data_IF_712315974108
#
_entry.id   IF_712315974108
#
_cell.length_a   1.000
_cell.length_b   1.000
_cell.length_c   1.000
_cell.angle_alpha   90.00
_cell.angle_beta   90.00
_cell.angle_gamma   90.00
#
_symmetry.space_group_name_H-M   'P 1'
#
loop_
_entity.id
_entity.type
_entity.pdbx_description
1 polymer ?
#
# COMPACT_ATOMS: atom_id res chain seq x y z
N UNK A 1 8.53 -0.34 11.42
CA UNK A 1 9.40 0.98 11.44
C UNK A 1 9.31 1.42 9.82
N UNK A 2 9.49 2.66 9.84
CA UNK A 2 9.52 3.37 8.12
C UNK A 2 11.15 2.66 7.21
N UNK A 3 11.20 2.44 6.29
CA UNK A 3 12.61 2.05 5.59
C UNK A 3 13.49 3.44 6.02
N UNK A 4 14.93 3.45 6.13
CA UNK A 4 15.64 4.50 6.36
C UNK A 4 16.03 5.17 5.50
N UNK A 5 16.08 6.47 5.41
CA UNK A 5 16.65 7.05 4.11
C UNK A 5 18.08 6.70 3.07
N UNK A 6 17.57 6.09 2.60
CA UNK A 6 19.20 5.70 1.88
C UNK A 6 19.75 6.38 0.95
N UNK A 7 21.21 6.17 0.25
CA UNK A 7 22.40 6.73 -0.42
C UNK A 7 21.56 6.64 -1.69
N UNK A 8 21.80 8.08 -2.32
CA UNK A 8 21.76 8.49 -4.17
C UNK A 8 21.76 6.52 -4.80
N UNK A 9 23.11 6.38 -4.49
CA UNK A 9 23.77 5.28 -5.21
C UNK A 9 23.26 4.05 -4.68
N UNK A 10 22.34 4.36 -4.03
CA UNK A 10 21.23 2.83 -3.36
C UNK A 10 20.58 2.73 -3.91
N UNK A 11 19.56 4.22 -4.08
CA UNK A 11 18.62 4.67 -5.04
C UNK A 11 18.91 4.15 -6.56
N UNK A 12 19.51 4.92 -6.90
CA UNK A 12 19.42 4.31 -8.28
C UNK A 12 20.02 2.88 -8.82
N UNK A 13 20.77 2.00 -7.95
CA UNK A 13 20.79 0.81 -7.82
C UNK A 13 19.63 0.23 -7.78
N UNK A 14 18.51 0.59 -7.09
CA UNK A 14 16.99 -0.07 -6.57
C UNK A 14 16.16 0.19 -7.81
N UNK A 15 16.28 1.41 -8.05
CA UNK A 15 15.89 1.84 -9.45
C UNK A 15 16.24 0.94 -10.76
N UNK A 16 17.35 1.06 -11.16
CA UNK A 16 18.05 -0.36 -12.45
C UNK A 16 17.31 -1.32 -11.96
N UNK A 17 17.89 -2.39 -10.71
CA UNK A 17 16.81 -3.75 -10.69
C UNK A 17 15.48 -3.32 -10.40
N UNK A 18 15.10 -2.94 -10.31
CA UNK A 18 13.49 -2.68 -10.24
C UNK A 18 12.85 -2.71 -11.34
N UNK A 19 13.32 -1.94 -12.67
CA UNK A 19 12.98 -1.55 -13.98
C UNK A 19 13.75 -2.85 -14.89
N UNK A 20 14.91 -3.35 -14.48
CA UNK A 20 14.97 -4.99 -15.03
C UNK A 20 14.02 -5.93 -14.56
N UNK A 21 14.00 -6.11 -13.70
CA UNK A 21 12.60 -7.23 -13.40
C UNK A 21 11.18 -6.87 -14.10
N UNK A 22 11.26 -5.49 -14.21
CA UNK A 22 9.66 -5.21 -14.81
C UNK A 22 9.57 -5.26 -16.28
N UNK A 23 11.14 -5.06 -16.68
CA UNK A 23 11.09 -5.58 -18.25
C UNK A 23 10.78 -6.54 -18.73
N UNK A 24 10.86 -7.69 -17.57
CA UNK A 24 10.84 -9.31 -17.83
C UNK A 24 9.69 -9.76 -17.44
N UNK A 25 8.61 -9.30 -16.83
CA UNK A 25 8.01 -9.35 -15.76
C UNK A 25 6.34 -9.53 -16.82
N UNK A 26 5.81 -10.92 -16.78
CA UNK A 26 4.20 -10.41 -17.57
C UNK A 26 3.05 -9.84 -16.87
N UNK A 27 3.26 -9.73 -15.55
CA UNK A 27 2.48 -9.14 -14.30
C UNK A 27 2.73 -8.68 -13.28
N UNK A 28 3.01 -7.36 -12.80
CA UNK A 28 3.12 -6.37 -11.99
C UNK A 28 2.50 -5.91 -11.07
N UNK A 29 2.60 -6.23 -9.77
CA UNK A 29 1.71 -6.19 -8.71
C UNK A 29 1.87 -4.81 -7.84
N UNK A 30 1.61 -3.24 -7.74
CA UNK A 30 1.65 -2.55 -7.41
C UNK A 30 1.07 -2.45 -5.55
N UNK A 31 1.75 -2.47 -4.56
CA UNK A 31 0.99 -2.52 -3.47
C UNK A 31 1.41 -1.49 -2.38
N UNK A 32 2.69 -0.68 -2.94
CA UNK A 32 3.52 0.05 -2.46
C UNK A 32 2.56 1.36 -1.68
N UNK A 33 1.77 1.04 -0.37
CA UNK A 33 1.64 2.26 0.21
C UNK A 33 1.93 2.83 1.71
N UNK A 34 1.53 4.11 1.79
CA UNK A 34 2.33 5.00 3.14
C UNK A 34 0.93 5.30 3.53
N UNK A 35 0.71 5.14 4.64
CA UNK A 35 -0.63 5.34 5.23
C UNK A 35 -0.87 7.45 5.26
N UNK A 36 -1.74 7.80 4.96
CA UNK A 36 -2.01 9.51 5.20
C UNK A 36 -0.90 10.21 4.11
N UNK A 37 -0.14 9.31 3.41
CA UNK A 37 0.91 10.27 2.39
C UNK A 37 0.62 9.40 0.73
N UNK A 38 1.27 10.58 -0.17
CA UNK A 38 1.26 9.99 -1.37
C UNK A 38 2.44 8.47 -1.51
N UNK A 39 1.76 7.77 -2.39
CA UNK A 39 2.17 6.18 -2.62
C UNK A 39 3.76 6.93 -3.36
N UNK A 40 4.99 5.77 -2.90
CA UNK A 40 6.01 6.02 -3.80
C UNK A 40 6.04 6.16 -5.70
N UNK A 41 6.18 6.63 -5.98
CA UNK A 41 6.54 5.87 -7.44
C UNK A 41 7.59 5.16 -7.91
N UNK A 42 7.22 4.16 -8.06
CA UNK A 42 8.36 2.94 -8.37
C UNK A 42 8.18 2.24 -9.82
N UNK A 43 7.47 2.80 -10.49
CA UNK A 43 7.32 2.33 -11.82
C UNK A 43 7.34 3.46 -12.67
N UNK A 44 8.47 4.09 -13.43
CA UNK A 44 8.34 5.10 -14.40
C UNK A 44 7.68 4.75 -15.90
N UNK A 45 7.54 5.51 -16.56
CA UNK A 45 6.96 5.34 -17.72
C UNK A 45 8.11 4.79 -18.44
N UNK A 46 9.33 4.85 -18.12
CA UNK A 46 10.59 4.59 -19.27
C UNK A 46 10.65 3.15 -18.76
N UNK A 47 9.74 2.59 -17.32
CA UNK A 47 9.76 0.70 -17.21
C UNK A 47 9.30 0.33 -17.86
N UNK A 48 8.02 1.15 -18.09
CA UNK A 48 6.64 0.28 -19.12
C UNK A 48 7.19 0.24 -20.39
N UNK A 49 7.57 1.18 -20.75
CA UNK A 49 8.31 0.70 -22.70
C UNK A 49 9.11 0.17 -22.51
N UNK A 50 9.61 -0.90 -21.79
CA UNK A 50 10.42 -1.68 -21.83
C UNK A 50 9.96 -2.99 -21.64
N UNK A 51 8.52 -3.09 -21.17
CA UNK A 51 7.55 -4.38 -20.65
C UNK A 51 7.29 -5.00 -22.31
N UNK A 52 6.78 -6.53 -22.16
CA UNK A 52 6.32 -7.00 -23.46
C UNK A 52 4.66 -6.00 -23.63
N UNK A 53 4.72 -6.12 -24.92
CA UNK A 53 3.09 -6.16 -25.32
C UNK A 53 2.66 -7.48 -24.48
N UNK A 54 1.40 -6.71 -23.86
CA UNK A 54 0.15 -7.98 -23.50
C UNK A 54 0.68 -8.08 -22.31
N UNK A 55 1.05 -7.71 -21.16
CA UNK A 55 1.83 -7.34 -20.30
C UNK A 55 0.84 -6.64 -19.29
N UNK A 56 0.38 -6.86 -18.22
CA UNK A 56 -0.86 -6.06 -16.64
C UNK A 56 0.18 -5.90 -15.66
N UNK A 57 0.13 -4.50 -16.20
CA UNK A 57 -0.05 -3.88 -14.24
C UNK A 57 -0.82 -3.39 -13.65
N UNK A 58 -1.04 -4.35 -12.21
CA UNK A 58 -2.06 -3.88 -11.26
C UNK A 58 -1.63 -2.94 -10.21
N UNK A 59 -1.90 -1.99 -10.07
CA UNK A 59 -1.94 -0.66 -9.21
C UNK A 59 -2.64 -0.40 -7.82
N UNK A 60 -2.71 -1.37 -6.75
CA UNK A 60 -3.36 -1.15 -5.57
C UNK A 60 -3.60 0.27 -4.98
N UNK A 61 -2.24 1.05 -5.33
CA UNK A 61 -1.91 2.47 -4.55
C UNK A 61 -2.67 3.94 -5.73
N UNK A 62 -3.56 3.28 -6.15
CA UNK A 62 -3.61 4.44 -7.59
C UNK A 62 -4.56 5.38 -6.70
N UNK A 63 -5.43 5.06 -5.92
CA UNK A 63 -5.85 6.34 -4.88
C UNK A 63 -4.94 6.93 -4.19
N UNK A 64 -4.04 6.93 -4.27
CA UNK A 64 -2.76 7.73 -3.72
C UNK A 64 -2.14 7.98 -3.95
N UNK A 65 -1.79 8.21 -5.78
CA UNK A 65 -1.22 8.76 -6.90
C UNK A 65 -0.61 7.59 -7.46
N UNK A 66 -0.72 6.56 -6.99
CA UNK A 66 0.09 5.29 -7.37
C UNK A 66 1.10 4.61 -7.70
N UNK A 67 1.89 3.72 -7.77
CA UNK A 67 3.11 3.16 -7.55
C UNK A 67 3.69 3.26 -9.38
N UNK A 68 2.53 3.04 -10.35
CA UNK A 68 3.13 3.27 -12.09
C UNK A 68 2.73 4.81 -12.34
N UNK A 69 3.56 5.47 -13.11
CA UNK A 69 3.52 6.82 -13.35
C UNK A 69 2.24 6.85 -14.00
N UNK A 70 1.96 6.06 -14.57
CA UNK A 70 0.66 5.65 -16.10
C UNK A 70 -0.88 5.53 -14.85
N UNK A 71 -0.63 4.93 -14.20
CA UNK A 71 -1.18 4.40 -13.61
C UNK A 71 -2.40 5.62 -12.93
N UNK A 72 -4.07 5.46 -13.77
CA UNK A 72 -4.77 6.39 -13.03
C UNK A 72 -6.19 6.01 -12.70
N UNK A 73 -6.22 6.39 -11.28
CA UNK A 73 -7.39 5.62 -10.27
C UNK A 73 -9.02 5.41 -10.46
N UNK A 74 -8.92 4.11 -10.86
CA UNK A 74 -10.44 3.55 -10.94
C UNK A 74 -10.39 3.07 -12.81
N UNK A 75 -9.59 3.29 -13.12
CA UNK A 75 -9.43 3.44 -15.04
C UNK A 75 -8.54 1.94 -14.77
N UNK A 76 -8.93 1.44 -16.43
CA UNK A 76 -7.60 0.28 -17.09
C UNK A 76 -7.56 1.42 -18.29
N UNK A 77 -6.17 1.48 -18.13
CA UNK A 77 -5.71 1.91 -19.15
C UNK A 77 -4.71 0.55 -20.53
N UNK A 78 -4.84 1.15 -21.81
CA UNK A 78 -4.36 0.29 -22.47
C UNK A 78 -3.14 1.18 -22.82
N UNK A 79 -1.88 0.57 -22.60
CA UNK A 79 -0.49 1.55 -22.89
C UNK A 79 0.46 1.00 -23.97
N UNK A 80 0.44 0.95 -25.30
CA UNK A 80 1.71 -0.07 -25.70
C UNK A 80 0.78 -1.24 -26.14
N UNK A 81 -0.18 -1.78 -25.61
CA UNK A 81 0.21 -3.32 -25.80
C UNK A 81 -0.81 -3.49 -24.16
N UNK A 82 -0.01 -2.91 -22.95
CA UNK A 82 0.21 -3.40 -21.61
C UNK A 82 -0.95 -2.54 -20.89
N UNK A 83 -1.76 -3.44 -20.39
CA UNK A 83 -2.69 -2.91 -19.44
C UNK A 83 -2.25 -3.03 -18.24
N UNK A 84 -2.71 -1.57 -17.59
CA UNK A 84 -2.78 -0.75 -16.32
C UNK A 84 -4.09 -0.85 -15.90
N UNK A 85 -4.31 -1.13 -14.88
CA UNK A 85 -5.27 -1.01 -13.87
C UNK A 85 -4.74 -0.37 -12.66
N UNK A 86 -5.27 0.56 -12.33
CA UNK A 86 -5.17 1.03 -10.94
C UNK A 86 -6.42 1.27 -10.08
N UNK A 87 -6.45 0.57 -9.63
CA UNK A 87 -7.68 0.60 -8.33
C UNK A 87 -7.33 -0.45 -7.03
N UNK A 88 -7.73 0.79 -5.79
CA UNK A 88 -7.34 0.74 -4.79
C UNK A 88 -8.07 -0.32 -4.11
N UNK A 89 -9.39 -0.45 -5.01
CA UNK A 89 -10.41 -1.32 -3.95
C UNK A 89 -10.94 -2.47 -4.61
N UNK A 90 -9.73 -3.41 -5.19
CA UNK A 90 -10.24 -4.50 -5.63
C UNK A 90 -10.90 -5.42 -4.38
N UNK A 91 -10.97 -5.75 -3.64
CA UNK A 91 -11.80 -6.25 -2.75
C UNK A 91 -13.17 -5.97 -2.78
N UNK A 92 -13.65 -5.01 -3.29
CA UNK A 92 -14.99 -4.51 -3.75
C UNK A 92 -15.36 -5.89 -4.66
N UNK A 93 -14.69 -6.30 -5.76
CA UNK A 93 -14.85 -7.37 -7.26
C UNK A 93 -14.95 -8.28 -6.05
N UNK A 94 -14.64 -8.78 -5.01
CA UNK A 94 -14.46 -10.14 -4.27
C UNK A 94 -15.42 -9.94 -2.95
N UNK A 95 -16.45 -9.61 -2.86
CA UNK A 95 -16.91 -9.13 -1.18
C UNK A 95 -16.77 -10.13 -0.29
N UNK A 96 -17.23 -11.25 -0.85
CA UNK A 96 -17.89 -12.42 -0.28
C UNK A 96 -16.22 -12.69 0.74
N UNK A 97 -15.21 -13.02 -0.22
CA UNK A 97 -13.97 -13.13 -0.06
C UNK A 97 -13.07 -12.07 0.77
N UNK A 98 -13.46 -10.94 0.51
CA UNK A 98 -13.06 -9.87 1.04
C UNK A 98 -13.83 -9.59 3.15
N UNK A 99 -14.62 -10.10 3.07
CA UNK A 99 -15.80 -10.13 4.33
C UNK A 99 -15.32 -10.96 4.86
N UNK A 100 -14.69 -12.61 4.41
CA UNK A 100 -13.91 -13.72 4.88
C UNK A 100 -12.59 -13.63 5.83
N UNK A 101 -11.96 -12.87 5.06
CA UNK A 101 -10.68 -12.17 5.17
C UNK A 101 -10.44 -11.20 6.45
N UNK A 102 -11.62 -10.57 6.54
CA UNK A 102 -11.73 -9.18 7.63
C UNK A 102 -12.18 -9.73 8.76
N UNK A 103 -13.17 -10.81 8.77
CA UNK A 103 -14.02 -11.61 10.03
C UNK A 103 -13.10 -12.17 10.49
N UNK A 104 -12.15 -12.90 10.06
CA UNK A 104 -10.90 -13.84 10.17
C UNK A 104 -9.41 -12.73 11.39
N UNK A 105 -9.71 -11.63 10.56
CA UNK A 105 -8.64 -10.89 11.12
C UNK A 105 -9.45 -9.96 12.70
N UNK A 106 -10.58 -9.59 12.33
CA UNK A 106 -11.27 -9.52 13.83
C UNK A 106 -11.10 -10.15 14.75
N UNK A 107 -11.64 -11.81 14.57
CA UNK A 107 -11.70 -12.53 15.36
C UNK A 107 -9.87 -13.08 15.86
N UNK A 108 -9.33 -12.99 15.55
CA UNK A 108 -7.69 -13.00 15.58
C UNK A 108 -7.32 -11.79 16.63
N UNK A 109 -8.05 -11.07 15.79
CA UNK A 109 -7.37 -9.65 17.12
C UNK A 109 -7.97 -10.07 18.25
N UNK A 110 -9.34 -10.16 18.29
CA UNK A 110 -10.37 -10.48 19.32
C UNK A 110 -9.56 -11.42 20.64
N UNK A 111 -9.40 -12.53 20.29
CA UNK A 111 -8.78 -13.54 20.31
C UNK A 111 -7.41 -13.35 20.98
N UNK A 112 -6.63 -12.54 20.31
CA UNK A 112 -5.45 -12.30 21.18
C UNK A 112 -5.47 -11.54 22.46
N UNK A 113 -6.73 -9.97 22.06
CA UNK A 113 -6.71 -9.84 23.63
C UNK A 113 -7.36 -10.43 24.57
N UNK A 114 -7.90 -11.32 24.05
CA UNK A 114 -9.00 -11.71 25.53
C UNK A 114 -8.11 -13.34 26.15
N UNK A 115 -6.59 -13.04 25.45
CA UNK A 115 -6.19 -14.46 25.76
C UNK A 115 -4.40 -13.93 26.82
N UNK A 116 -4.44 -12.38 26.43
CA UNK A 116 -3.34 -11.94 26.98
C UNK A 116 -3.81 -10.61 28.10
N UNK A 117 -2.58 -10.37 28.75
CA UNK A 117 -3.44 -9.07 29.16
C UNK A 117 -3.60 -7.65 28.66
N UNK A 118 -4.72 -7.19 29.23
CA UNK A 118 -4.93 -6.23 27.93
C UNK A 118 -4.11 -5.21 28.22
N UNK A 119 -3.94 -4.56 29.72
CA UNK A 119 -3.45 -3.21 30.02
C UNK A 119 -2.07 -3.20 29.32
N UNK A 120 -1.00 -4.65 29.11
CA UNK A 120 -0.16 -4.55 29.34
C UNK A 120 0.46 -4.88 27.61
N UNK A 121 -1.06 -5.15 26.76
CA UNK A 121 -0.84 -5.31 25.49
C UNK A 121 -0.27 -4.16 24.17
N UNK A 122 0.77 -4.32 23.66
CA UNK A 122 1.71 -3.61 22.62
C UNK A 122 0.56 -3.73 21.89
N UNK A 123 -0.28 -4.52 21.26
CA UNK A 123 -1.19 -4.24 20.10
C UNK A 123 -1.92 -3.41 20.39
N UNK A 124 -2.52 -3.64 21.55
CA UNK A 124 -3.56 -2.74 22.49
C UNK A 124 -3.26 -1.28 21.93
N UNK A 125 -2.05 -0.83 23.16
CA UNK A 125 -1.73 0.16 22.71
C UNK A 125 -1.45 0.87 21.71
N UNK A 126 -0.82 0.07 20.37
CA UNK A 126 -0.59 0.64 19.28
C UNK A 126 -2.11 0.73 18.12
N UNK A 127 -2.80 0.47 18.88
CA UNK A 127 -4.36 0.28 18.22
C UNK A 127 -5.12 1.60 18.82
N UNK A 128 -4.69 1.64 20.04
CA UNK A 128 -5.78 2.55 20.89
C UNK A 128 -6.24 4.04 20.33
N UNK A 129 -6.73 4.19 20.03
CA UNK A 129 -6.83 6.08 19.49
C UNK A 129 -7.30 7.21 20.74
N UNK A 130 -8.20 6.59 21.02
CA UNK A 130 -8.98 7.52 22.19
C UNK A 130 -9.17 6.57 23.68
N UNK A 131 -8.55 7.10 25.07
CA UNK A 131 -8.48 6.61 26.08
C UNK A 131 -9.42 7.71 26.70
N UNK A 132 -10.62 7.27 27.81
CA UNK A 132 -11.22 8.39 28.90
C UNK A 132 -11.56 9.70 28.55
N UNK A 133 -11.89 9.75 27.19
CA UNK A 133 -11.81 10.91 25.97
C UNK A 133 -10.46 12.18 25.40
N UNK A 134 -9.66 11.14 26.03
CA UNK A 134 -8.30 11.84 25.42
C UNK A 134 -7.90 11.01 24.37
N UNK A 135 -7.32 11.83 23.17
CA UNK A 135 -6.87 10.49 22.23
C UNK A 135 -5.11 10.48 22.64
N UNK A 136 -4.80 9.58 22.47
CA UNK A 136 -3.48 8.90 23.43
C UNK A 136 -2.71 8.44 22.05
N UNK A 137 -3.21 8.29 20.65
CA UNK A 137 -2.39 7.70 19.82
C UNK A 137 -1.03 8.58 19.52
N UNK A 138 -0.25 8.41 19.08
CA UNK A 138 1.27 9.67 18.57
C UNK A 138 0.76 10.11 17.31
N UNK A 139 0.28 9.30 16.47
CA UNK A 139 -0.18 10.19 15.32
C UNK A 139 -1.71 10.73 14.84
N UNK A 140 -2.14 11.46 16.24
CA UNK A 140 -2.94 11.83 15.95
C UNK A 140 -2.92 13.39 17.27
N UNK A 141 -1.89 13.12 17.87
CA UNK A 141 -1.47 14.00 19.17
C UNK A 141 -0.86 15.66 18.56
N UNK A 142 -0.29 15.41 16.74
CA UNK A 142 0.53 16.70 16.55
C UNK A 142 -0.67 17.39 15.35
N UNK A 143 -2.15 16.56 15.34
CA UNK A 143 -3.12 17.22 14.78
C UNK A 143 -3.95 18.42 15.13
N UNK A 144 -3.95 18.49 16.60
CA UNK A 144 -4.78 18.84 17.08
C UNK A 144 -4.36 20.63 17.81
N UNK A 145 -2.80 20.37 17.64
CA UNK A 145 -2.02 21.71 18.34
C UNK A 145 -2.50 22.92 16.61
N UNK A 146 -2.57 22.55 15.36
CA UNK A 146 -3.49 23.08 14.45
C UNK A 146 -4.02 23.52 13.72
N UNK A 147 -5.05 23.42 14.57
CA UNK A 147 -6.48 24.38 14.81
C UNK A 147 -6.85 25.20 15.92
#
# INVERSE_FOLDING_TARGET
GYAVVQSPEYLKKQKELINHHISLASIVIGTANIPGKKAPLLIEKSAVDNMKSGSVIIDLAAEQGGNCELTVNGELIDYNGIKIYGNSHLSRELPESASQLLSNNYFSFLSHLFKNDLENSPLLKGCKVLEKGNIVHPSFESKLETT
#
